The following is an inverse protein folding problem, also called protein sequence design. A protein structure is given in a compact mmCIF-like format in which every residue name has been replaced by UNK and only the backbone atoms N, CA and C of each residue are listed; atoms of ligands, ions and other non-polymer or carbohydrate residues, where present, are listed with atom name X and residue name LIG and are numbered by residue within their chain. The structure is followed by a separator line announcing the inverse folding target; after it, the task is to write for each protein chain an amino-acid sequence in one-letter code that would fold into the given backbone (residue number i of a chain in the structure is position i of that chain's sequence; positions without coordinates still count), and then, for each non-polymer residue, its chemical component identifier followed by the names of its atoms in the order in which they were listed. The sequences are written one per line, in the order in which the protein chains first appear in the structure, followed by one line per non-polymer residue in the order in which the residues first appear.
data_IF_202597819056
#
_entry.id   IF_202597819056
#
_cell.length_a   1.000
_cell.length_b   1.000
_cell.length_c   1.000
_cell.angle_alpha   90.00
_cell.angle_beta   90.00
_cell.angle_gamma   90.00
#
_symmetry.space_group_name_H-M   'P 1'
#
loop_
_entity.id
_entity.type
_entity.pdbx_description
1 polymer ?
#
# COMPACT_ATOMS: atom_id res chain seq x y z
N UNK A 1 -0.88 -5.04 -13.71
CA UNK A 1 -1.98 -5.69 -13.76
C UNK A 1 -1.84 -6.88 -15.02
N UNK A 2 -1.10 -6.29 -16.70
CA UNK A 2 -0.83 -7.89 -17.19
C UNK A 2 -0.70 -9.03 -17.03
N UNK A 3 0.07 -9.20 -15.63
CA UNK A 3 0.17 -10.44 -14.86
C UNK A 3 -0.61 -11.59 -14.51
N UNK A 4 -1.80 -10.46 -13.86
CA UNK A 4 -3.14 -11.25 -13.20
C UNK A 4 -4.12 -11.85 -14.62
N UNK A 5 -4.14 -10.63 -15.33
CA UNK A 5 -5.32 -11.26 -16.58
C UNK A 5 -4.69 -12.43 -17.34
N UNK A 6 -3.24 -12.23 -17.63
CA UNK A 6 -2.27 -13.46 -18.29
C UNK A 6 -2.62 -15.04 -17.39
N UNK A 7 -2.68 -14.99 -16.24
CA UNK A 7 -3.09 -15.91 -15.13
C UNK A 7 -4.71 -16.38 -15.37
N UNK A 8 -5.39 -14.92 -15.39
CA UNK A 8 -6.92 -15.27 -15.48
C UNK A 8 -7.18 -15.81 -16.81
N UNK A 9 -6.39 -15.59 -17.86
CA UNK A 9 -6.55 -15.95 -19.83
C UNK A 9 -6.36 -17.24 -19.79
N UNK A 10 -5.01 -17.52 -19.02
CA UNK A 10 -4.54 -19.04 -18.73
C UNK A 10 -5.47 -20.52 -18.00
N UNK A 11 -5.93 -21.18 -18.96
CA UNK A 11 -6.83 -22.44 -18.58
C UNK A 11 -6.27 -23.45 -17.56
N UNK A 12 -5.13 -23.39 -17.63
CA UNK A 12 -4.47 -24.49 -16.64
C UNK A 12 -4.40 -23.26 -15.57
N UNK A 13 -4.17 -22.36 -14.96
CA UNK A 13 -4.74 -21.66 -13.58
C UNK A 13 -5.95 -21.86 -12.97
N UNK A 14 -5.47 -22.92 -12.04
CA UNK A 14 -6.68 -22.77 -11.17
C UNK A 14 -7.27 -21.91 -10.07
N UNK A 15 -6.32 -21.10 -10.24
CA UNK A 15 -6.66 -19.75 -9.10
C UNK A 15 -5.17 -18.79 -8.96
N UNK A 16 -5.43 -17.52 -8.22
CA UNK A 16 -4.56 -16.92 -7.88
C UNK A 16 -3.87 -16.50 -6.75
N UNK A 17 -3.02 -16.62 -6.32
CA UNK A 17 -2.30 -16.19 -4.84
C UNK A 17 -1.63 -14.53 -4.80
N UNK A 18 -2.23 -14.00 -4.62
CA UNK A 18 -1.29 -12.50 -4.39
C UNK A 18 -0.06 -12.67 -3.01
N UNK A 19 0.88 -12.88 -3.37
CA UNK A 19 2.28 -13.04 -2.91
C UNK A 19 2.62 -11.71 -2.11
N UNK A 20 2.12 -11.06 -0.98
CA UNK A 20 2.51 -9.87 -0.62
C UNK A 20 3.86 -9.21 0.70
N UNK A 21 4.85 -8.93 -0.26
CA UNK A 21 5.40 -8.20 1.26
C UNK A 21 5.88 -7.32 1.05
N UNK A 22 5.34 -6.10 1.59
CA UNK A 22 5.48 -4.65 1.48
C UNK A 22 4.90 -3.98 2.63
N UNK A 23 5.79 -3.12 2.75
CA UNK A 23 5.08 -1.69 3.98
C UNK A 23 4.31 -0.81 3.34
N UNK A 24 3.88 -0.78 2.36
CA UNK A 24 2.99 -0.01 1.93
C UNK A 24 3.59 0.76 0.67
N UNK A 25 3.00 2.34 0.65
CA UNK A 25 3.33 2.91 -0.13
C UNK A 25 1.93 4.19 -0.64
N UNK A 26 2.00 4.14 -1.93
CA UNK A 26 1.40 5.61 -2.65
C UNK A 26 -0.20 5.02 -2.16
N UNK A 27 -1.35 5.53 -1.43
CA UNK A 27 -2.15 5.61 -1.40
C UNK A 27 -3.06 5.59 -2.78
N UNK A 28 -3.12 6.42 -3.41
CA UNK A 28 -3.40 6.56 -5.25
C UNK A 28 -3.20 4.62 -5.31
N UNK A 29 -1.69 4.77 -5.69
CA UNK A 29 -1.64 3.43 -6.37
C UNK A 29 -2.40 2.26 -5.98
N UNK A 30 -2.70 1.87 -4.34
CA UNK A 30 -3.13 0.29 -3.44
C UNK A 30 -4.45 0.97 -4.37
N UNK A 31 -5.25 1.54 -4.14
CA UNK A 31 -6.50 2.02 -4.14
C UNK A 31 -6.83 1.47 -5.77
N UNK A 32 -6.12 2.12 -6.91
CA UNK A 32 -6.11 1.68 -8.10
C UNK A 32 -5.71 0.37 -8.09
N UNK A 33 -5.00 -0.57 -7.47
CA UNK A 33 -4.75 -1.93 -7.57
C UNK A 33 -5.57 -2.67 -6.75
N UNK A 34 -6.14 -2.32 -5.91
CA UNK A 34 -7.52 -2.89 -4.92
C UNK A 34 -8.90 -2.95 -6.30
N UNK A 35 -9.27 -1.66 -6.67
CA UNK A 35 -10.29 -1.42 -7.44
C UNK A 35 -10.07 -2.36 -8.46
N UNK A 36 -8.82 -3.02 -9.29
CA UNK A 36 -8.95 -3.44 -10.58
C UNK A 36 -9.11 -4.88 -10.02
N UNK A 37 -8.82 -5.41 -9.00
CA UNK A 37 -8.47 -6.77 -8.46
C UNK A 37 -9.88 -7.14 -8.01
N UNK A 38 -10.62 -6.32 -7.70
CA UNK A 38 -12.46 -6.72 -7.22
C UNK A 38 -12.93 -6.44 -8.48
N UNK A 39 -12.57 -5.78 -9.33
CA UNK A 39 -13.30 -5.66 -10.68
C UNK A 39 -13.15 -7.06 -11.84
N UNK A 40 -11.84 -7.60 -11.64
CA UNK A 40 -11.08 -8.62 -11.78
C UNK A 40 -12.32 -9.92 -11.07
N UNK A 41 -11.95 -10.12 -9.95
CA UNK A 41 -12.95 -10.99 -8.95
C UNK A 41 -14.16 -10.69 -9.57
N UNK A 42 -14.80 -9.44 -9.56
CA UNK A 42 -16.23 -10.00 -9.88
C UNK A 42 -16.84 -10.39 -11.39
N UNK A 43 -15.32 -10.49 -12.75
CA UNK A 43 -15.87 -11.01 -14.09
C UNK A 43 -15.33 -12.27 -14.40
N UNK A 44 -14.30 -12.79 -13.13
CA UNK A 44 -13.84 -13.94 -13.33
C UNK A 44 -14.48 -14.90 -12.14
N UNK A 45 -13.86 -16.69 -12.42
CA UNK A 45 -14.39 -17.37 -11.82
C UNK A 45 -13.63 -18.38 -10.90
N UNK A 46 -11.78 -17.45 -11.50
CA UNK A 46 -11.02 -17.74 -10.43
C UNK A 46 -10.88 -17.18 -9.11
N UNK A 47 -10.89 -17.89 -7.90
CA UNK A 47 -10.66 -17.40 -6.67
C UNK A 47 -8.95 -16.29 -6.57
N UNK A 48 -9.33 -15.52 -6.01
CA UNK A 48 -7.94 -14.49 -5.87
C UNK A 48 -7.39 -14.83 -4.25
N UNK A 49 -6.91 -15.11 -3.85
CA UNK A 49 -5.97 -14.99 -2.49
C UNK A 49 -5.21 -14.33 -2.32
N UNK A 50 -4.76 -13.68 -0.88
CA UNK A 50 -3.46 -12.91 -0.52
C UNK A 50 -3.20 -13.65 0.56
N UNK A 51 -1.46 -14.04 0.19
CA UNK A 51 -0.82 -14.61 1.46
C UNK A 51 0.62 -13.01 1.38
N UNK A 52 0.23 -12.85 2.75
CA UNK A 52 1.23 -12.08 3.55
C UNK A 52 2.68 -12.54 4.38
N UNK A 53 3.32 -12.57 3.24
CA UNK A 53 4.87 -12.97 4.00
C UNK A 53 5.49 -12.50 5.02
N UNK A 54 6.54 -11.37 4.65
CA UNK A 54 6.83 -11.00 6.09
C UNK A 54 6.10 -9.65 6.22
N UNK A 55 5.70 -8.87 5.88
CA UNK A 55 5.33 -7.62 5.65
C UNK A 55 3.53 -7.26 4.61
N UNK A 56 2.56 -7.23 5.00
CA UNK A 56 2.00 -6.71 4.38
C UNK A 56 0.90 -5.24 5.39
N UNK A 57 1.39 -4.62 4.79
CA UNK A 57 1.08 -3.32 6.06
C UNK A 57 0.72 -2.43 5.02
N UNK A 58 -0.31 -1.18 5.34
CA UNK A 58 -0.59 0.21 5.02
C UNK A 58 -0.91 0.16 3.62
N UNK A 59 -0.49 0.35 2.30
CA UNK A 59 -0.78 0.21 0.57
C UNK A 59 -0.50 -1.28 0.41
N UNK A 60 0.19 -2.03 1.54
CA UNK A 60 0.43 -3.46 0.82
C UNK A 60 -1.22 -4.24 1.58
N UNK A 61 -1.47 -3.88 2.67
CA UNK A 61 -2.45 -4.66 3.21
C UNK A 61 -3.77 -4.19 2.43
N UNK A 62 -4.07 -2.53 1.56
CA UNK A 62 -5.18 -2.43 0.73
C UNK A 62 -5.22 -3.43 0.02
N UNK A 63 -3.47 -3.83 -0.57
CA UNK A 63 -3.90 -4.56 -2.11
C UNK A 63 -4.28 -6.44 -1.33
N UNK A 64 -4.18 -6.37 -0.20
CA UNK A 64 -4.37 -7.65 0.42
C UNK A 64 -5.79 -7.95 0.42
N UNK A 65 -6.74 -6.68 1.11
CA UNK A 65 -7.84 -7.26 1.10
C UNK A 65 -8.64 -6.69 -0.08
N UNK A 66 -8.30 -6.32 -1.28
CA UNK A 66 -9.37 -6.69 -2.55
C UNK A 66 -8.97 -8.66 -2.89
N UNK A 67 -8.63 -9.28 -1.98
CA UNK A 67 -8.75 -11.02 -1.95
C UNK A 67 -9.56 -11.29 -1.13
N UNK A 68 -10.77 -12.36 -1.92
CA UNK A 68 -11.68 -13.46 -0.94
C UNK A 68 -10.95 -13.50 0.22
N UNK A 69 -9.77 -14.17 0.56
CA UNK A 69 -9.14 -14.22 1.70
C UNK A 69 -7.42 -13.75 2.04
N UNK A 70 -7.14 -13.87 3.30
CA UNK A 70 -6.23 -13.21 3.07
C UNK A 70 -5.23 -14.07 4.78
N UNK A 71 -4.36 -14.79 4.07
CA UNK A 71 -3.51 -15.42 5.36
C UNK A 71 -1.81 -14.75 5.24
N UNK A 72 -1.44 -15.13 6.39
CA UNK A 72 -0.41 -14.89 6.81
C UNK A 72 0.96 -15.99 7.38
N UNK A 73 1.88 -15.79 8.05
CA UNK A 73 2.15 -16.45 8.99
C UNK A 73 2.04 -15.61 10.12
N UNK A 74 2.26 -16.65 11.44
CA UNK A 74 1.94 -15.93 12.65
C UNK A 74 2.91 -15.10 12.90
N UNK A 75 4.15 -14.74 12.76
CA UNK A 75 5.28 -13.73 12.65
C UNK A 75 5.06 -12.39 11.63
N UNK A 76 4.42 -12.26 10.64
CA UNK A 76 4.38 -11.99 9.72
C UNK A 76 3.29 -10.07 10.43
N UNK A 77 4.00 -9.16 9.67
CA UNK A 77 3.28 -7.66 10.19
C UNK A 77 2.09 -7.09 9.31
N UNK A 78 1.31 -7.31 9.81
CA UNK A 78 -0.10 -6.96 9.15
C UNK A 78 -1.06 -5.67 9.63
N UNK A 79 -1.57 -4.86 9.08
CA UNK A 79 -2.86 -3.72 9.19
C UNK A 79 -1.70 -2.46 8.84
N UNK A 80 -1.46 -1.45 9.73
CA UNK A 80 -0.83 -0.32 9.81
C UNK A 80 -2.00 0.62 8.42
N UNK A 81 -3.05 0.43 8.57
CA UNK A 81 -4.44 1.04 8.36
C UNK A 81 -4.73 2.57 8.79
N UNK A 82 -3.75 3.45 7.64
CA UNK A 82 -4.01 4.85 8.40
C UNK A 82 -2.58 5.37 6.94
N UNK A 83 -2.85 7.09 7.10
CA UNK A 83 -2.39 7.58 6.07
C UNK A 83 -1.63 8.69 6.99
N UNK A 84 -0.26 8.74 5.98
CA UNK A 84 0.50 10.23 7.01
C UNK A 84 1.29 10.71 6.08
N UNK A 85 1.71 11.84 5.89
CA UNK A 85 1.82 12.92 5.23
C UNK A 85 3.42 13.21 5.74
N UNK A 86 4.55 13.35 5.60
CA UNK A 86 5.56 13.72 6.23
C UNK A 86 6.24 15.36 5.80
N UNK A 87 6.42 16.15 6.55
CA UNK A 87 7.35 17.48 6.12
C UNK A 87 8.35 17.52 7.38
N UNK A 88 9.29 18.11 6.38
CA UNK A 88 10.01 18.85 7.59
C UNK A 88 10.48 20.74 7.15
N UNK A 89 10.45 21.05 8.69
CA UNK A 89 10.78 22.57 8.58
C UNK A 89 12.10 22.74 8.72
N UNK A 90 13.15 23.46 8.07
CA UNK A 90 14.29 23.75 8.10
C UNK A 90 14.84 25.20 8.13
N UNK A 91 13.80 26.38 8.34
CA UNK A 91 13.46 27.06 8.38
C UNK A 91 14.91 28.10 9.58
N UNK A 92 14.66 27.48 10.31
CA UNK A 92 15.30 28.01 11.92
C UNK A 92 17.21 27.31 11.33
N UNK A 93 17.31 26.46 10.81
CA UNK A 93 18.68 26.21 10.14
C UNK A 93 19.10 27.00 9.17
N UNK A 94 18.29 27.80 8.63
CA UNK A 94 18.63 28.42 7.53
C UNK A 94 18.83 29.98 7.77
N UNK A 95 18.00 30.16 8.66
CA UNK A 95 18.31 31.48 9.62
C UNK A 95 19.75 31.28 10.43
N UNK A 96 19.97 30.73 10.79
CA UNK A 96 21.93 30.44 11.44
C UNK A 96 22.75 30.44 10.48
N UNK A 97 22.74 30.35 9.22
CA UNK A 97 23.69 30.09 8.54
C UNK A 97 23.36 31.23 7.53
N UNK A 98 22.61 32.15 7.27
CA UNK A 98 22.47 33.45 6.98
C UNK A 98 22.05 32.80 5.42
N UNK A 99 21.01 31.97 5.23
CA UNK A 99 20.99 31.91 3.70
C UNK A 99 19.03 32.18 4.25
N UNK A 100 18.59 32.90 2.93
CA UNK A 100 17.39 33.05 2.61
C UNK A 100 16.64 32.92 1.58
N UNK A 101 15.32 31.93 2.31
CA UNK A 101 14.61 31.33 0.92
C UNK A 101 13.33 32.73 0.64
N UNK A 102 13.88 32.84 -0.77
CA UNK A 102 12.96 33.61 -2.08
C UNK A 102 11.92 32.77 -3.02
N UNK A 103 10.61 33.07 -2.82
CA UNK A 103 9.93 32.36 -3.74
C UNK A 103 8.92 32.75 -4.11
N UNK A 104 8.87 32.80 -5.31
CA UNK A 104 7.50 33.91 -6.08
C UNK A 104 6.68 32.68 -6.72
N UNK A 105 5.45 32.63 -6.04
CA UNK A 105 4.85 31.65 -6.31
C UNK A 105 3.32 32.18 -6.78
N UNK A 106 2.36 31.50 -7.73
CA UNK A 106 1.11 32.13 -8.45
C UNK A 106 0.07 30.97 -7.64
N UNK A 107 -0.85 31.72 -6.88
CA UNK A 107 -1.74 30.54 -6.25
C UNK A 107 -1.08 31.06 -4.18
N UNK A 108 -2.37 31.33 -3.61
CA UNK A 108 -1.81 31.92 -2.49
C UNK A 108 -1.17 30.89 -1.64
N UNK A 109 -1.60 29.21 -1.71
CA UNK A 109 -1.34 28.32 -1.15
C UNK A 109 -0.68 27.45 -1.38
N UNK A 110 0.22 28.00 -2.44
CA UNK A 110 0.88 26.92 -3.81
C UNK A 110 2.19 26.43 -2.68
N UNK A 111 2.49 27.12 -1.68
CA UNK A 111 4.01 27.03 -0.86
C UNK A 111 3.51 26.41 0.76
N UNK A 112 2.12 25.74 0.54
CA UNK A 112 1.47 24.87 2.17
C UNK A 112 2.54 24.06 2.09
N UNK A 113 3.58 23.30 2.14
CA UNK A 113 4.96 22.36 2.31
C UNK A 113 6.04 22.66 2.05
N UNK A 114 6.09 24.17 1.90
CA UNK A 114 7.70 24.66 1.65
C UNK A 114 8.30 24.31 3.19
N UNK A 115 9.57 23.38 2.61
CA UNK A 115 10.40 23.27 4.06
C UNK A 115 11.19 24.84 5.07
N UNK A 116 11.09 25.66 3.79
CA UNK A 116 11.51 26.65 4.28
C UNK A 116 10.48 27.73 5.29
N UNK A 117 9.26 27.26 5.27
CA UNK A 117 8.26 28.30 5.87
C UNK A 117 7.88 27.74 6.54
N UNK A 118 7.06 28.20 7.67
CA UNK A 118 5.94 27.72 8.93
C UNK A 118 5.14 27.33 8.38
N UNK A 119 4.79 26.85 8.55
CA UNK A 119 2.48 25.86 8.48
C UNK A 119 2.30 26.49 8.85
N UNK A 120 1.35 27.50 8.60
CA UNK A 120 0.14 28.22 9.32
C UNK A 120 -1.08 27.09 9.77
N UNK A 121 -1.47 27.33 10.66
CA UNK A 121 -2.61 26.49 11.16
C UNK A 121 -3.94 25.94 10.17
N UNK A 122 -4.78 27.02 9.37
CA UNK A 122 -5.43 26.92 8.49
C UNK A 122 -4.51 25.83 7.38
N UNK A 123 -2.93 26.17 6.78
CA UNK A 123 -2.77 24.96 6.62
C UNK A 123 -2.81 23.31 6.92
N UNK A 124 -3.08 23.72 8.20
CA UNK A 124 -2.62 22.27 9.02
C UNK A 124 -4.02 21.56 9.05
N UNK A 125 -4.83 22.64 8.77
CA UNK A 125 -6.39 21.88 9.59
C UNK A 125 -6.74 21.50 7.54
N UNK A 126 -6.68 22.19 6.89
CA UNK A 126 -6.52 21.56 5.56
C UNK A 126 -6.00 20.36 5.18
N UNK A 127 -4.39 19.95 5.58
CA UNK A 127 -3.61 18.95 5.12
C UNK A 127 -4.43 17.99 6.19
N UNK A 128 -4.91 18.35 7.26
CA UNK A 128 -5.61 17.01 8.08
C UNK A 128 -6.33 16.74 7.63
N UNK A 129 -7.31 17.33 7.35
CA UNK A 129 -8.71 17.01 6.53
C UNK A 129 -8.70 16.22 5.19
N UNK A 130 -7.54 16.43 4.58
CA UNK A 130 -7.10 15.91 3.47
C UNK A 130 -6.44 14.26 3.93
N UNK A 131 -5.59 14.34 4.43
CA UNK A 131 -5.63 12.69 5.42
C UNK A 131 -6.36 11.97 5.64
N UNK A 132 -7.26 12.84 6.47
CA UNK A 132 -9.07 11.96 6.92
C UNK A 132 -9.67 12.04 5.82
N UNK A 133 -9.75 12.20 4.60
CA UNK A 133 -10.53 11.94 3.37
C UNK A 133 -9.82 10.68 3.25
N UNK A 134 -8.50 10.58 2.79
CA UNK A 134 -7.83 9.71 2.43
C UNK A 134 -8.26 8.43 3.00
N UNK A 135 -7.86 8.77 4.33
CA UNK A 135 -8.39 7.36 5.24
C UNK A 135 -9.17 6.80 5.36
N UNK A 136 -10.27 7.70 5.59
CA UNK A 136 -11.81 7.08 5.50
C UNK A 136 -12.01 6.30 4.31
N UNK A 137 -11.60 6.93 2.80
CA UNK A 137 -12.21 6.23 2.26
C UNK A 137 -10.87 4.39 1.83
N UNK A 138 -9.75 4.66 2.36
CA UNK A 138 -9.30 3.59 3.14
C UNK A 138 -10.08 2.37 4.20
N UNK A 139 -10.45 2.72 5.18
CA UNK A 139 -11.10 2.29 6.34
C UNK A 139 -12.54 1.73 5.14
N UNK A 140 -13.71 2.98 4.35
CA UNK A 140 -14.47 1.88 4.04
C UNK A 140 -14.46 1.23 3.17
N UNK A 141 -13.48 1.15 2.16
CA UNK A 141 -12.93 -0.01 1.52
C UNK A 141 -12.76 -1.43 2.15
N UNK A 142 -11.75 -1.45 3.13
CA UNK A 142 -11.73 -2.22 3.95
C UNK A 142 -13.19 -2.55 4.65
N UNK A 143 -13.83 -2.46 4.84
CA UNK A 143 -14.89 -2.57 5.73
C UNK A 143 -15.70 -3.11 4.13
N UNK A 144 -16.18 -3.03 3.42
CA UNK A 144 -16.46 -3.58 1.98
C UNK A 144 -16.10 -4.73 1.83
N UNK A 145 -14.87 -4.63 2.07
CA UNK A 145 -14.03 -6.00 1.38
C UNK A 145 -14.29 -7.08 2.62
N UNK A 146 -13.93 -6.71 3.48
CA UNK A 146 -13.59 -7.65 4.71
C UNK A 146 -14.79 -7.84 5.87
N UNK A 147 -15.71 -7.24 5.90
CA UNK A 147 -17.05 -6.50 6.13
C UNK A 147 -16.90 -6.44 7.92
N UNK A 148 -18.16 -6.52 8.66
CA UNK A 148 -17.88 -5.45 9.40
C UNK A 148 -17.35 -6.75 11.19
N UNK A 149 -16.72 -7.25 10.67
CA UNK A 149 -16.08 -8.08 11.35
C UNK A 149 -14.46 -7.21 12.49
N UNK A 150 -14.03 -6.52 11.62
CA UNK A 150 -13.06 -6.00 11.76
C UNK A 150 -13.14 -5.24 13.11
N UNK A 151 -12.05 -5.06 13.83
CA UNK A 151 -12.17 -4.44 14.81
C UNK A 151 -11.51 -3.26 15.00
N UNK A 152 -12.68 -2.15 15.26
CA UNK A 152 -12.09 -0.37 15.06
C UNK A 152 -10.89 -0.25 15.52
N UNK A 153 -9.93 -0.85 16.32
CA UNK A 153 -8.67 -0.43 17.07
C UNK A 153 -7.71 -0.80 15.39
N UNK A 154 -7.97 -1.33 14.79
CA UNK A 154 -7.17 -1.76 13.23
C UNK A 154 -6.94 -0.52 12.35
N UNK A 155 -8.25 -0.01 12.46
CA UNK A 155 -8.27 1.63 11.75
C UNK A 155 -7.15 2.22 12.51
N UNK A 156 -6.41 2.43 13.38
CA UNK A 156 -5.12 3.85 14.12
C UNK A 156 -4.39 3.72 13.33
N UNK A 157 -3.68 2.91 12.33
CA UNK A 157 -2.72 3.47 12.17
C UNK A 157 -1.35 2.46 12.76
N UNK A 158 -1.81 1.18 13.38
CA UNK A 158 -1.02 0.09 14.28
C UNK A 158 -1.10 -0.52 13.38
N UNK A 159 -0.01 -1.79 13.84
CA UNK A 159 0.21 -3.16 13.02
C UNK A 159 0.52 -4.07 14.08
N UNK A 160 0.42 -5.29 13.71
CA UNK A 160 -0.34 -6.68 14.20
C UNK A 160 1.00 -7.53 14.22
N UNK A 161 1.67 -8.65 14.67
CA UNK A 161 1.85 -10.06 14.32
C UNK A 161 0.56 -10.86 13.77
N UNK A 162 0.32 -11.82 12.53
CA UNK A 162 -0.23 -12.62 11.97
C UNK A 162 -1.04 -12.68 13.26
N UNK A 163 -0.41 -13.71 14.31
CA UNK A 163 -1.65 -14.51 15.16
C UNK A 163 -2.37 -13.41 16.12
N UNK A 164 -1.60 -12.14 16.14
CA UNK A 164 -2.98 -11.06 16.91
C UNK A 164 -4.08 -10.33 15.07
N UNK A 165 -3.31 -10.51 14.60
CA UNK A 165 -3.92 -9.75 13.30
C UNK A 165 -5.41 -10.74 13.05
N UNK A 166 -5.25 -12.35 13.33
CA UNK A 166 -6.70 -13.38 12.70
C UNK A 166 -7.49 -12.74 14.31
N UNK A 167 -7.26 -12.25 15.55
CA UNK A 167 -8.41 -12.30 16.57
C UNK A 167 -8.76 -10.85 15.75
N UNK A 168 -8.37 -9.92 15.47
CA UNK A 168 -9.02 -8.61 14.65
C UNK A 168 -9.86 -8.49 13.66
N UNK A 169 -9.55 -9.77 13.11
CA UNK A 169 -10.21 -9.77 11.89
C UNK A 169 -9.68 -9.52 10.39
N UNK A 170 -8.30 -9.33 10.50
CA UNK A 170 -7.40 -8.76 9.71
C UNK A 170 -6.92 -9.80 8.36
N UNK A 171 -7.00 -11.19 9.06
CA UNK A 171 -6.53 -11.91 8.20
C UNK A 171 -7.77 -13.25 8.54
N UNK A 172 -7.78 -14.31 7.50
CA UNK A 172 -8.64 -14.97 7.66
C UNK A 172 -7.97 -16.09 8.29
N UNK A 173 -6.95 -16.94 8.17
CA UNK A 173 -6.17 -18.39 8.91
C UNK A 173 -4.61 -17.54 8.38
N UNK A 174 -3.51 -18.87 9.65
CA UNK A 174 -2.61 -18.71 9.43
C UNK A 174 -1.95 -19.53 8.54
N UNK A 175 -1.67 -19.43 7.45
CA UNK A 175 -1.05 -20.29 6.43
C UNK A 175 0.15 -19.94 5.66
N UNK A 176 1.09 -20.32 5.18
CA UNK A 176 2.22 -20.55 3.78
C UNK A 176 1.41 -20.45 2.64
N UNK A 177 2.15 -19.68 1.88
CA UNK A 177 1.69 -19.76 0.18
C UNK A 177 1.53 -21.34 -0.53
N UNK A 178 2.20 -22.67 0.29
CA UNK A 178 1.85 -23.45 0.16
C UNK A 178 0.98 -23.90 0.53
N UNK A 179 0.74 -23.97 1.64
CA UNK A 179 -0.54 -24.71 2.43
C UNK A 179 -2.10 -24.07 1.44
N UNK A 180 -2.10 -23.05 1.79
CA UNK A 180 -3.11 -22.29 0.67
C UNK A 180 -3.31 -22.96 -0.50
N UNK A 181 -2.16 -23.60 -1.16
CA UNK A 181 -2.22 -24.04 -2.51
C UNK A 181 -2.44 -25.23 -2.69
N UNK A 182 -2.29 -25.93 -1.44
CA UNK A 182 -2.62 -27.32 -1.24
C UNK A 182 -4.22 -27.02 -0.86
N UNK A 183 -4.25 -26.70 0.14
CA UNK A 183 -5.54 -26.58 0.89
C UNK A 183 -6.60 -25.53 -0.19
N UNK A 184 -6.43 -25.19 -0.90
CA UNK A 184 -7.59 -24.64 -1.87
C UNK A 184 -7.63 -24.78 -3.45
N UNK A 185 -6.34 -25.18 -3.77
CA UNK A 185 -6.24 -25.70 -5.01
C UNK A 185 -6.13 -27.46 -5.11
N UNK A 186 -5.88 -28.14 -4.04
CA UNK A 186 -5.06 -29.07 -4.31
C UNK A 186 -3.99 -29.26 -5.33
N UNK A 187 -3.03 -28.33 -5.38
CA UNK A 187 -2.10 -28.68 -6.30
C UNK A 187 -0.99 -27.79 -5.42
N UNK A 188 0.26 -28.08 -5.81
CA UNK A 188 1.68 -27.87 -5.16
C UNK A 188 2.45 -27.33 -6.07
N UNK A 189 2.57 -27.19 -7.74
CA UNK A 189 2.65 -26.45 -8.26
C UNK A 189 2.19 -24.87 -8.65
N UNK A 190 3.66 -23.77 -8.17
CA UNK A 190 2.85 -22.66 -8.30
C UNK A 190 4.12 -22.13 -9.15
N UNK A 191 3.51 -21.27 -10.11
CA UNK A 191 3.91 -20.71 -11.54
C UNK A 191 3.47 -19.34 -11.23
N UNK A 192 5.09 -18.46 -10.66
CA UNK A 192 5.21 -17.25 -11.06
C UNK A 192 5.06 -16.62 -12.07
N UNK A 193 4.03 -15.51 -12.20
CA UNK A 193 3.72 -14.68 -13.22
C UNK A 193 4.43 -13.63 -13.37
N UNK A 194 4.98 -12.94 -12.34
CA UNK A 194 5.78 -11.64 -12.00
C UNK A 194 6.84 -12.16 -13.24
N UNK A 195 7.13 -11.24 -13.60
CA UNK A 195 9.04 -10.69 -14.48
C UNK A 195 9.68 -10.83 -13.32
N UNK A 196 10.96 -11.30 -12.44
CA UNK A 196 11.80 -11.07 -11.66
C UNK A 196 12.37 -9.77 -12.31
N UNK A 197 12.33 -8.42 -11.70
CA UNK A 197 13.30 -7.52 -11.59
C UNK A 197 14.81 -7.79 -11.78
N UNK A 198 15.17 -8.19 -12.67
CA UNK A 198 16.60 -8.09 -12.68
C UNK A 198 17.05 -6.40 -12.50
N UNK A 199 17.47 -6.22 -11.47
CA UNK A 199 18.03 -5.06 -10.47
C UNK A 199 19.21 -4.83 -11.32
N UNK A 200 20.03 -5.56 -11.58
CA UNK A 200 21.13 -5.49 -12.63
C UNK A 200 20.98 -4.51 -13.49
N UNK A 201 20.26 -4.84 -14.59
CA UNK A 201 19.62 -4.13 -15.44
C UNK A 201 18.99 -2.68 -15.54
N UNK A 202 18.23 -3.07 -14.15
CA UNK A 202 17.63 -1.30 -14.02
C UNK A 202 18.66 -0.73 -13.81
N UNK A 203 20.03 -0.86 -12.80
CA UNK A 203 20.82 -0.14 -12.53
C UNK A 203 21.88 0.31 -13.43
N UNK A 204 21.77 -0.49 -14.71
CA UNK A 204 22.92 -0.44 -15.69
C UNK A 204 22.32 0.29 -16.76
N UNK A 205 20.93 0.35 -16.68
CA UNK A 205 20.19 1.06 -18.24
C UNK A 205 19.59 2.13 -17.69
N UNK A 206 19.58 2.71 -16.09
CA UNK A 206 19.10 4.05 -15.81
C UNK A 206 20.58 4.83 -15.95
N UNK A 207 20.61 5.58 -16.80
CA UNK A 207 21.60 6.65 -17.12
C UNK A 207 20.88 7.29 -15.68
N UNK A 208 21.94 7.38 -14.79
CA UNK A 208 22.03 8.15 -14.07
C UNK A 208 21.69 9.79 -13.61
N UNK A 209 20.53 9.63 -14.09
CA UNK A 209 19.55 11.36 -13.78
C UNK A 209 19.59 11.07 -12.16
N UNK A 210 20.57 12.04 -11.44
CA UNK A 210 20.35 11.97 -10.14
C UNK A 210 18.73 12.23 -9.96
N UNK A 211 18.37 11.58 -8.69
CA UNK A 211 16.89 11.65 -8.81
C UNK A 211 16.48 12.98 -8.24
N UNK A 212 16.17 14.30 -9.18
CA UNK A 212 15.05 15.30 -8.34
C UNK A 212 14.22 15.10 -7.71
N UNK A 213 14.00 13.59 -7.23
CA UNK A 213 12.88 13.53 -6.15
C UNK A 213 13.63 13.51 -4.69
N UNK A 214 14.40 13.86 -4.28
CA UNK A 214 14.39 14.11 -2.89
C UNK A 214 13.52 15.67 -2.58
N UNK A 215 13.25 16.18 -3.40
CA UNK A 215 12.63 17.33 -2.54
C UNK A 215 10.97 17.21 -2.71
N UNK A 216 10.55 16.15 -3.44
CA UNK A 216 9.18 15.80 -3.67
C UNK A 216 8.20 16.81 -3.95
N UNK A 217 8.76 17.46 -5.60
CA UNK A 217 7.78 18.28 -5.92
C UNK A 217 7.86 16.79 -7.36
N UNK A 218 6.37 17.07 -7.57
CA UNK A 218 6.12 16.66 -8.85
C UNK A 218 4.64 18.02 -9.36
N UNK A 219 4.70 18.09 -10.18
CA UNK A 219 3.37 19.03 -11.14
C UNK A 219 2.69 18.43 -11.59
#
# INVERSE_FOLDING_TARGET
MPHINNAIENKNCLGIILKINSPGGSATQSKIIFDEINKIRSTSDKKIYAVIEDVGASGGYYIAASAEKIFSSSSSIVGSIGVRLDSYNIKRLMDKIGIKSQVLSSGKDKTILDPFADLSDDHKIHLQNLLSNIHNQFISDIMLSRGTKIDKDAFTGLFWTGSAAIKIGLIDELLSIYDVSEKFFNNNNLVTYNKERDILKEIFNTNISLPYDLFGIRY
#
